data_IF_495599830380
#
_entry.id   IF_495599830380
#
_cell.length_a   1.000
_cell.length_b   1.000
_cell.length_c   1.000
_cell.angle_alpha   90.00
_cell.angle_beta   90.00
_cell.angle_gamma   90.00
#
_symmetry.space_group_name_H-M   'P 1'
#
loop_
_entity.id
_entity.type
_entity.pdbx_description
1 polymer ?
#
# COMPACT_ATOMS: atom_id res chain seq x y z
N UNK A 1 19.10 6.12 -2.68
CA UNK A 1 19.26 7.76 -2.14
C UNK A 1 20.56 7.60 -1.64
N UNK A 2 21.06 8.90 -1.18
CA UNK A 2 22.79 9.07 -0.49
C UNK A 2 22.30 9.35 0.61
N UNK A 3 22.81 8.62 1.58
CA UNK A 3 23.16 8.86 3.08
C UNK A 3 23.49 9.95 3.21
N UNK A 4 23.64 10.77 3.08
CA UNK A 4 24.17 11.92 2.86
C UNK A 4 23.25 13.27 3.34
N UNK A 5 22.17 12.85 2.56
CA UNK A 5 20.72 13.76 2.02
C UNK A 5 19.99 13.44 4.00
N UNK A 6 19.62 14.74 4.07
CA UNK A 6 19.12 15.15 5.45
C UNK A 6 17.96 14.64 5.83
N UNK A 7 16.84 14.27 4.88
CA UNK A 7 15.96 13.18 4.76
C UNK A 7 16.35 11.75 5.49
N UNK A 8 17.19 11.09 5.01
CA UNK A 8 18.00 9.77 4.69
C UNK A 8 18.13 8.95 5.92
N UNK A 9 18.52 9.83 7.25
CA UNK A 9 18.37 8.99 8.43
C UNK A 9 16.81 9.16 8.68
N UNK A 10 15.52 9.82 8.75
CA UNK A 10 14.40 9.82 8.95
C UNK A 10 13.83 8.42 7.99
N UNK A 11 13.64 8.91 6.68
CA UNK A 11 13.34 8.00 6.24
C UNK A 11 13.71 6.08 6.11
N UNK A 12 15.05 5.78 6.41
CA UNK A 12 15.47 5.03 7.32
C UNK A 12 14.95 4.12 8.28
N UNK A 13 14.43 5.62 8.94
CA UNK A 13 13.66 4.88 10.59
C UNK A 13 12.22 4.47 10.26
N UNK A 14 12.13 5.41 9.22
CA UNK A 14 10.51 4.80 9.03
C UNK A 14 10.28 3.27 8.87
N UNK A 15 11.08 3.32 7.87
CA UNK A 15 11.28 1.90 6.78
C UNK A 15 11.63 0.75 7.98
N UNK A 16 12.32 1.15 8.32
CA UNK A 16 12.79 -0.21 9.55
C UNK A 16 11.90 -0.48 10.79
N UNK A 17 10.71 0.77 10.70
CA UNK A 17 9.93 0.95 11.48
C UNK A 17 8.34 -0.14 11.08
N UNK A 18 8.43 -0.15 9.77
CA UNK A 18 7.24 -0.85 8.67
C UNK A 18 6.84 -2.37 9.71
N UNK A 19 7.89 -3.10 10.44
CA UNK A 19 8.05 -4.47 10.48
C UNK A 19 6.24 -4.41 11.85
N UNK A 20 6.85 -3.54 12.70
CA UNK A 20 5.82 -3.38 13.76
C UNK A 20 4.22 -3.46 13.60
N UNK A 21 3.70 -3.54 11.97
CA UNK A 21 2.39 -3.05 11.65
C UNK A 21 2.11 -4.75 10.82
N UNK A 22 2.87 -5.99 11.00
CA UNK A 22 2.59 -6.60 10.52
C UNK A 22 1.60 -7.52 10.59
N UNK A 23 1.23 -7.36 11.84
CA UNK A 23 -0.25 -8.13 12.45
C UNK A 23 -1.60 -6.66 12.28
N UNK A 24 -1.44 -5.64 11.52
CA UNK A 24 -2.19 -4.60 11.96
C UNK A 24 -3.03 -4.91 10.64
N UNK A 25 -4.71 -5.12 10.60
CA UNK A 25 -5.01 -5.06 9.39
C UNK A 25 -5.23 -4.58 8.50
N UNK A 26 -4.35 -4.61 6.91
CA UNK A 26 -4.40 -4.03 5.93
C UNK A 26 -5.31 -4.34 4.54
N UNK A 27 -5.67 -3.17 4.04
CA UNK A 27 -6.06 -3.24 2.39
C UNK A 27 -5.07 -2.36 1.63
N UNK A 28 -4.71 -3.17 0.55
CA UNK A 28 -3.51 -2.37 0.06
C UNK A 28 -4.23 -2.36 -1.65
N UNK A 29 -5.01 -1.18 -2.09
CA UNK A 29 -5.27 -1.36 -3.24
C UNK A 29 -4.42 -0.55 -4.07
N UNK A 30 -4.16 -1.18 -5.28
CA UNK A 30 -3.39 -0.92 -6.46
C UNK A 30 -3.73 -0.70 -7.55
N UNK A 31 -3.24 0.28 -8.83
CA UNK A 31 -3.68 0.41 -10.14
C UNK A 31 -2.09 0.28 -10.84
N UNK A 32 -2.34 -0.93 -11.54
CA UNK A 32 -1.54 -1.46 -12.76
C UNK A 32 -0.98 -1.25 -13.20
N UNK A 33 -1.67 -0.01 -13.34
CA UNK A 33 -0.83 1.28 -14.75
C UNK A 33 0.09 2.17 -14.16
N UNK A 34 -0.19 2.35 -12.86
CA UNK A 34 0.85 3.27 -12.44
C UNK A 34 2.26 3.13 -12.63
N UNK A 35 2.45 4.38 -13.44
CA UNK A 35 4.63 4.56 -13.68
C UNK A 35 5.26 4.84 -12.11
N UNK A 36 4.71 5.23 -11.17
CA UNK A 36 5.34 5.35 -10.21
C UNK A 36 5.94 4.14 -9.27
N UNK A 37 4.04 3.52 -9.22
CA UNK A 37 4.05 2.21 -8.07
C UNK A 37 3.90 1.08 -9.21
N UNK A 38 5.37 0.78 -9.29
CA UNK A 38 5.32 -0.35 -10.03
C UNK A 38 5.09 -2.06 -9.68
N UNK A 39 4.71 -3.15 -9.91
CA UNK A 39 4.57 -4.18 -9.53
C UNK A 39 5.93 -4.86 -8.48
N UNK A 40 6.91 -4.68 -8.32
CA UNK A 40 8.39 -4.66 -8.19
C UNK A 40 7.61 -4.11 -6.36
N UNK A 41 7.32 -2.67 -6.39
CA UNK A 41 7.05 -2.02 -4.92
C UNK A 41 5.93 -3.10 -4.37
N UNK A 42 4.98 -3.37 -5.15
CA UNK A 42 3.99 -4.17 -4.32
C UNK A 42 4.41 -5.40 -4.04
N UNK A 43 5.17 -6.14 -4.76
CA UNK A 43 6.24 -7.02 -4.37
C UNK A 43 7.21 -6.92 -2.81
N UNK A 44 7.49 -5.61 -3.01
CA UNK A 44 8.40 -4.99 -1.39
C UNK A 44 7.43 -4.43 -0.19
N UNK A 45 5.90 -4.15 -0.61
CA UNK A 45 5.11 -4.14 1.11
C UNK A 45 4.53 -5.96 1.24
N UNK A 46 4.43 -6.69 0.31
CA UNK A 46 3.90 -7.81 0.86
C UNK A 46 5.11 -8.44 1.52
N UNK A 47 6.03 -8.40 1.49
CA UNK A 47 7.20 -8.66 2.08
C UNK A 47 7.44 -8.46 3.39
N UNK A 48 6.88 -7.10 3.46
CA UNK A 48 6.66 -6.41 5.42
C UNK A 48 5.49 -6.99 5.85
N UNK A 49 4.68 -6.94 4.84
CA UNK A 49 2.71 -7.44 5.44
C UNK A 49 2.48 -8.70 4.60
N UNK A 50 2.79 -9.41 4.99
CA UNK A 50 2.31 -11.04 4.12
C UNK A 50 1.03 -11.12 4.32
N UNK A 51 0.02 -10.86 5.20
CA UNK A 51 -1.45 -11.09 5.58
C UNK A 51 -1.87 -9.74 4.95
N UNK A 52 -1.33 -8.79 4.17
CA UNK A 52 -2.10 -7.39 3.51
C UNK A 52 -3.12 -8.34 2.56
N UNK A 53 -4.93 -7.78 2.88
CA UNK A 53 -5.13 -8.25 1.52
C UNK A 53 -5.57 -7.09 0.22
N UNK A 54 -4.71 -7.60 -0.69
CA UNK A 54 -4.59 -6.70 -2.00
C UNK A 54 -5.69 -6.46 -2.76
N UNK A 55 -5.81 -5.94 -3.38
CA UNK A 55 -6.75 -5.58 -4.43
C UNK A 55 -6.22 -4.62 -5.78
N UNK A 56 -6.07 -5.27 -7.17
CA UNK A 56 -5.17 -5.23 -7.91
C UNK A 56 -6.16 -4.53 -8.74
N UNK A 57 -6.21 -3.42 -9.62
CA UNK A 57 -6.57 -2.93 -11.00
C UNK A 57 -6.29 -2.63 -11.70
N UNK A 58 -6.51 -3.38 -12.72
CA UNK A 58 -5.35 -3.89 -14.10
C UNK A 58 -5.90 -2.21 -15.08
N UNK A 59 -7.18 -1.63 -14.95
CA UNK A 59 -7.05 -0.73 -15.91
C UNK A 59 -7.13 0.80 -15.42
N UNK A 60 -6.74 0.83 -13.75
CA UNK A 60 -6.19 1.92 -13.10
C UNK A 60 -4.89 2.66 -12.95
N UNK A 61 -4.60 3.70 -13.00
CA UNK A 61 -3.54 4.12 -12.93
C UNK A 61 -3.16 4.80 -11.34
N UNK A 62 -2.00 6.23 -11.71
CA UNK A 62 -1.71 6.63 -10.21
C UNK A 62 -2.33 7.04 -9.40
N UNK A 63 -4.30 7.47 -10.01
CA UNK A 63 -5.00 8.19 -9.58
C UNK A 63 -6.61 7.10 -9.11
N UNK A 64 -5.61 6.41 -8.38
CA UNK A 64 -6.35 4.57 -8.09
C UNK A 64 -7.94 5.31 -7.84
N UNK A 65 -8.25 6.06 -7.04
CA UNK A 65 -9.89 6.79 -6.52
C UNK A 65 -10.57 7.10 -7.67
N UNK A 66 -9.60 7.95 -8.45
CA UNK A 66 -10.58 8.70 -9.44
C UNK A 66 -10.56 7.56 -10.79
N UNK A 67 -9.97 6.62 -11.03
CA UNK A 67 -10.45 5.68 -12.01
C UNK A 67 -10.93 4.97 -11.22
N UNK A 68 -11.53 4.32 -9.94
CA UNK A 68 -11.75 2.88 -9.77
C UNK A 68 -12.50 2.85 -8.46
N UNK A 69 -12.98 4.44 -8.06
CA UNK A 69 -13.82 4.60 -6.93
C UNK A 69 -15.39 3.75 -6.53
N UNK A 70 -15.74 3.68 -7.53
CA UNK A 70 -17.13 2.20 -7.33
C UNK A 70 -16.51 0.87 -6.74
N UNK A 71 -15.27 0.61 -7.73
CA UNK A 71 -14.86 -0.78 -6.75
C UNK A 71 -14.24 -0.59 -5.34
N UNK A 72 -13.71 0.33 -5.48
CA UNK A 72 -13.08 0.66 -3.85
C UNK A 72 -13.73 0.87 -3.07
N UNK A 73 -14.79 1.56 -3.00
CA UNK A 73 -15.95 1.97 -1.68
C UNK A 73 -16.24 0.95 -0.89
N UNK A 74 -16.48 -0.18 -1.74
CA UNK A 74 -17.60 -1.40 -1.14
C UNK A 74 -15.91 -2.27 -0.95
N UNK A 75 -15.03 -2.23 -1.43
CA UNK A 75 -13.83 -3.25 -0.49
C UNK A 75 -13.53 -2.15 1.10
N UNK A 76 -13.78 -0.86 1.17
CA UNK A 76 -13.03 -0.52 2.02
C UNK A 76 -13.93 -0.62 3.22
N UNK A 77 -15.65 -0.61 3.04
CA UNK A 77 -16.95 -0.48 3.85
C UNK A 77 -16.47 -1.89 4.08
N UNK A 78 -16.29 -3.04 3.52
CA UNK A 78 -16.16 -4.60 3.49
C UNK A 78 -14.95 -4.58 4.97
N UNK A 79 -14.04 -4.01 4.50
CA UNK A 79 -12.58 -4.01 5.14
C UNK A 79 -12.68 -3.58 6.73
N UNK A 80 -13.85 -2.45 7.00
CA UNK A 80 -13.80 -1.73 8.05
C UNK A 80 -14.88 -2.72 9.03
N UNK A 81 -16.01 -2.92 8.45
CA UNK A 81 -17.26 -3.88 8.38
C UNK A 81 -15.87 -4.93 9.52
N UNK A 82 -15.14 -6.13 9.19
CA UNK A 82 -14.53 -6.97 9.42
C UNK A 82 -13.35 -6.43 10.41
N UNK A 83 -12.76 -4.98 10.62
CA UNK A 83 -11.90 -4.93 11.32
C UNK A 83 -12.28 -3.37 12.21
N UNK A 84 -13.25 -4.00 13.25
CA UNK A 84 -13.74 -2.76 13.80
C UNK A 84 -12.97 -1.75 15.12
N UNK A 85 -12.88 -0.67 14.84
CA UNK A 85 -11.58 0.03 15.52
C UNK A 85 -12.06 0.07 17.32
#
# INVERSE_FOLDING_TARGET
>A
MNSRHPSYATLRAIEDSLPQFANHPMLIIWGERDPVFVPALLGDWLRWFPEASVKRIPDAGHYVLEDAYEKIIPWVREFLEQNPV
#
